data_IF_732736340748
#
_entry.id   IF_732736340748
#
_cell.length_a   1.000
_cell.length_b   1.000
_cell.length_c   1.000
_cell.angle_alpha   90.00
_cell.angle_beta   90.00
_cell.angle_gamma   90.00
#
_symmetry.space_group_name_H-M   'P 1'
#
loop_
_entity.id
_entity.type
_entity.pdbx_description
1 polymer ?
#
# COMPACT_ATOMS: atom_id res chain seq x y z
N UNK A 1 6.20 4.26 -21.77
CA UNK A 1 6.36 2.74 -21.27
C UNK A 1 5.77 2.79 -19.49
N UNK A 2 6.05 4.31 -18.51
CA UNK A 2 5.57 4.32 -17.41
C UNK A 2 3.88 4.52 -17.43
N UNK A 3 3.28 5.06 -18.10
CA UNK A 3 1.34 4.40 -18.05
C UNK A 3 0.81 3.26 -18.41
N UNK A 4 1.81 2.50 -19.46
CA UNK A 4 1.85 0.75 -19.24
C UNK A 4 1.98 0.18 -18.20
N UNK A 5 3.36 0.73 -17.20
CA UNK A 5 3.93 -0.22 -15.91
C UNK A 5 2.70 0.16 -14.85
N UNK A 6 2.37 1.51 -14.69
CA UNK A 6 1.34 1.68 -14.15
C UNK A 6 -0.12 1.40 -14.07
N UNK A 7 -0.32 1.29 -15.53
CA UNK A 7 -1.86 -0.04 -16.11
C UNK A 7 -1.57 -1.86 -15.37
N UNK A 8 -0.52 -1.43 -15.62
CA UNK A 8 -0.31 -3.41 -15.14
C UNK A 8 0.17 -3.51 -13.58
N UNK A 9 0.44 -2.70 -13.07
CA UNK A 9 0.86 -2.39 -11.70
C UNK A 9 -0.34 -2.44 -11.28
N UNK A 10 -1.25 -1.34 -10.87
CA UNK A 10 -2.43 -1.07 -10.71
C UNK A 10 -3.63 -2.21 -10.75
N UNK A 11 -3.80 -2.34 -12.43
CA UNK A 11 -4.72 -3.72 -12.82
C UNK A 11 -4.35 -4.72 -11.97
N UNK A 12 -2.98 -5.70 -11.60
CA UNK A 12 -3.30 -6.63 -10.90
C UNK A 12 -3.73 -6.32 -9.45
N UNK A 13 -3.12 -5.05 -8.91
CA UNK A 13 -3.77 -4.92 -7.58
C UNK A 13 -5.05 -4.80 -7.52
N UNK A 14 -6.06 -4.37 -8.67
CA UNK A 14 -7.17 -4.62 -8.84
C UNK A 14 -7.97 -5.83 -9.05
N UNK A 15 -7.35 -6.48 -9.93
CA UNK A 15 -7.34 -8.40 -10.16
C UNK A 15 -7.29 -8.95 -9.08
N UNK A 16 -6.50 -8.71 -8.06
CA UNK A 16 -6.19 -9.51 -6.81
C UNK A 16 -7.57 -9.10 -5.62
N UNK A 17 -7.66 -7.90 -5.99
CA UNK A 17 -9.18 -7.72 -4.84
C UNK A 17 -9.77 -8.45 -5.57
N UNK A 18 -10.69 -7.95 -6.48
CA UNK A 18 -11.67 -8.34 -6.72
C UNK A 18 -11.86 -9.94 -6.96
N UNK A 19 -10.60 -10.91 -7.16
CA UNK A 19 -10.29 -12.10 -7.01
C UNK A 19 -10.78 -12.38 -5.20
N UNK A 20 -10.39 -11.89 -4.20
CA UNK A 20 -10.84 -12.32 -3.10
C UNK A 20 -11.88 -11.60 -2.49
N UNK A 21 -13.18 -10.61 -3.64
CA UNK A 21 -14.20 -10.77 -3.42
C UNK A 21 -15.10 -11.54 -4.03
N UNK A 22 -14.59 -12.30 -5.05
CA UNK A 22 -15.56 -13.43 -5.82
C UNK A 22 -15.24 -14.89 -4.86
N UNK A 23 -14.05 -14.31 -4.55
CA UNK A 23 -13.55 -16.59 -4.14
C UNK A 23 -13.75 -16.20 -2.60
N UNK A 24 -13.99 -15.27 -2.12
CA UNK A 24 -13.47 -15.39 -0.34
C UNK A 24 -14.89 -14.96 0.13
N UNK A 25 -15.19 -15.23 1.33
CA UNK A 25 -16.34 -14.62 2.25
C UNK A 25 -16.09 -13.81 3.01
N UNK A 26 -14.85 -13.29 2.67
CA UNK A 26 -14.35 -12.12 3.85
C UNK A 26 -15.47 -10.82 3.27
N UNK A 27 -15.76 -9.56 4.08
CA UNK A 27 -16.52 -8.23 4.59
C UNK A 27 -15.51 -7.40 3.17
N UNK A 28 -16.50 -7.28 2.59
CA UNK A 28 -15.36 -5.60 1.98
C UNK A 28 -15.12 -4.99 3.08
N UNK A 29 -15.04 -4.65 4.25
CA UNK A 29 -14.29 -3.68 5.13
C UNK A 29 -12.64 -4.75 5.42
N UNK A 30 -12.56 -5.93 5.22
CA UNK A 30 -11.39 -6.76 5.86
C UNK A 30 -10.91 -6.97 4.61
N UNK A 31 -11.22 -7.19 3.28
CA UNK A 31 -10.26 -6.66 1.87
C UNK A 31 -9.96 -5.27 2.18
N UNK A 32 -10.16 -4.43 2.26
CA UNK A 32 -9.90 -3.00 2.41
C UNK A 32 -8.85 -2.65 3.19
N UNK A 33 -9.00 -3.13 4.61
CA UNK A 33 -8.28 -2.85 6.14
C UNK A 33 -6.91 -3.63 5.09
N UNK A 34 -7.18 -5.42 4.87
CA UNK A 34 -5.89 -6.23 4.49
C UNK A 34 -5.15 -5.20 3.65
N UNK A 35 -5.66 -4.56 2.38
CA UNK A 35 -5.12 -4.47 1.40
C UNK A 35 -3.85 -3.04 2.19
N UNK A 36 -4.33 -2.07 2.92
CA UNK A 36 -3.18 -0.98 3.82
C UNK A 36 -2.46 -1.89 4.86
N UNK A 37 -2.84 -2.89 5.46
CA UNK A 37 -2.31 -3.41 6.26
C UNK A 37 -0.76 -3.92 5.74
N UNK A 38 -1.06 -4.56 4.41
CA UNK A 38 0.06 -5.58 3.78
C UNK A 38 0.59 -4.40 2.84
N UNK A 39 -0.10 -3.09 2.46
CA UNK A 39 0.87 -2.43 2.09
C UNK A 39 1.73 -1.28 3.40
N UNK A 40 1.49 -1.44 4.49
CA UNK A 40 2.03 -1.17 5.39
C UNK A 40 3.21 -2.44 5.76
N UNK A 41 3.08 -3.41 6.23
CA UNK A 41 3.78 -4.37 6.15
C UNK A 41 5.05 -4.89 4.53
N UNK A 42 4.39 -4.63 3.75
CA UNK A 42 5.68 -4.55 2.28
C UNK A 42 6.36 -3.43 2.45
N UNK A 43 6.01 -2.09 3.10
CA UNK A 43 7.48 -1.00 3.17
C UNK A 43 7.87 -1.03 4.32
N UNK A 44 7.55 -1.67 5.66
CA UNK A 44 8.07 -1.72 6.71
C UNK A 44 9.52 -2.89 6.29
N UNK A 45 9.18 -3.55 5.35
CA UNK A 45 10.59 -5.00 4.85
C UNK A 45 11.22 -4.18 3.66
N UNK A 46 10.63 -2.69 2.89
CA UNK A 46 11.08 -2.57 1.74
C UNK A 46 10.61 -2.87 0.80
N UNK A 47 10.20 -4.10 0.87
CA UNK A 47 9.82 -4.51 -0.51
C UNK A 47 8.49 -3.81 -1.61
N UNK A 48 7.93 -3.31 -1.02
CA UNK A 48 6.90 -2.27 -1.55
C UNK A 48 7.40 -0.80 -2.38
N UNK A 49 8.51 -0.46 -1.95
CA UNK A 49 9.94 0.90 -2.93
C UNK A 49 9.60 0.14 -3.71
N UNK A 50 10.18 -1.46 -4.18
CA UNK A 50 10.46 -1.78 -5.75
C UNK A 50 9.10 -1.55 -6.54
N UNK A 51 8.30 -2.05 -5.75
CA UNK A 51 6.84 -1.48 -6.49
C UNK A 51 6.88 -0.61 -6.88
N UNK A 52 6.71 0.26 -5.97
CA UNK A 52 6.69 2.28 -6.63
C UNK A 52 7.37 2.51 -7.70
N UNK A 53 8.90 2.43 -7.75
CA UNK A 53 9.80 2.42 -8.64
C UNK A 53 9.70 1.87 -9.70
N UNK A 54 9.01 0.46 -10.06
CA UNK A 54 8.45 -0.15 -11.24
C UNK A 54 7.33 0.43 -11.37
N UNK A 55 6.04 0.74 -11.02
CA UNK A 55 4.60 0.80 -10.86
C UNK A 55 4.18 2.14 -11.09
N UNK A 56 5.06 2.69 -10.57
CA UNK A 56 4.30 4.73 -9.78
C UNK A 56 3.44 4.42 -9.38
N UNK A 57 2.61 5.21 -10.14
CA UNK A 57 0.87 5.36 -9.38
C UNK A 57 -0.08 3.82 -9.47
N UNK A 58 0.37 3.65 -10.23
CA UNK A 58 -0.24 2.04 -10.08
C UNK A 58 -0.15 1.16 -9.20
N UNK A 59 1.09 1.44 -8.29
CA UNK A 59 1.50 1.28 -6.72
C UNK A 59 0.84 1.71 -5.72
N UNK A 60 0.85 3.24 -6.12
CA UNK A 60 0.63 4.44 -4.94
C UNK A 60 -0.31 4.95 -4.54
N UNK A 61 -1.43 5.02 -6.11
CA UNK A 61 -3.37 5.03 -5.77
C UNK A 61 -3.98 4.00 -4.94
N UNK A 62 -3.38 2.57 -5.46
CA UNK A 62 -4.20 1.28 -4.49
C UNK A 62 -3.99 1.59 -3.43
N UNK A 63 -5.15 1.09 -2.28
CA UNK A 63 -5.12 1.24 -1.25
C UNK A 63 -4.15 0.32 -0.26
N UNK A 64 -2.95 -0.51 -1.38
CA UNK A 64 -1.38 -1.35 -0.69
C UNK A 64 -0.60 0.08 -0.75
N UNK A 65 -0.72 0.91 -1.74
CA UNK A 65 -0.11 2.57 -1.72
C UNK A 65 -0.37 3.12 -0.81
N UNK A 66 -1.60 3.40 -0.26
CA UNK A 66 -1.96 4.28 0.76
C UNK A 66 -1.06 3.93 1.73
N UNK A 67 -1.31 2.17 2.06
CA UNK A 67 -0.44 1.63 3.59
C UNK A 67 0.93 2.04 3.60
N UNK A 68 1.56 2.28 2.20
CA UNK A 68 2.98 2.06 1.68
C UNK A 68 3.15 3.41 2.25
N UNK A 69 2.47 4.66 1.90
CA UNK A 69 2.74 6.18 2.45
C UNK A 69 2.47 6.16 3.84
N UNK A 70 1.47 5.52 4.07
CA UNK A 70 1.59 5.70 6.01
C UNK A 70 2.63 5.10 6.35
N UNK A 71 2.94 3.96 5.75
CA UNK A 71 4.61 3.61 6.91
C UNK A 71 5.47 4.59 6.66
N UNK A 72 5.81 4.93 5.79
CA UNK A 72 6.82 6.10 5.45
C UNK A 72 6.26 7.54 5.88
N UNK A 73 5.14 8.03 6.12
CA UNK A 73 4.90 9.16 6.67
C UNK A 73 5.45 9.12 8.28
N UNK A 74 4.64 7.58 8.88
CA UNK A 74 5.31 7.44 10.48
C UNK A 74 6.00 7.35 10.34
N UNK A 75 7.25 6.83 9.98
CA UNK A 75 8.48 6.60 9.44
C UNK A 75 9.32 7.85 10.08
N UNK A 76 9.32 8.95 9.29
CA UNK A 76 9.34 10.76 9.02
C UNK A 76 9.05 10.72 9.95
N UNK A 77 8.13 11.05 10.70
CA UNK A 77 7.33 11.61 11.84
C UNK A 77 8.10 11.03 12.91
N UNK A 78 8.79 9.75 13.13
CA UNK A 78 9.06 9.23 13.97
C UNK A 78 10.62 9.89 14.17
N UNK A 79 11.29 9.53 13.22
CA UNK A 79 12.79 10.50 13.18
C UNK A 79 12.84 11.90 13.38
N UNK A 80 11.58 12.46 13.22
CA UNK A 80 11.57 13.99 13.76
C UNK A 80 10.92 14.24 15.10
N UNK A 81 9.88 13.73 15.79
CA UNK A 81 9.76 13.95 16.82
C UNK A 81 9.92 12.83 17.80
N UNK A 82 10.80 11.79 17.67
CA UNK A 82 10.80 10.59 18.69
C UNK A 82 9.53 9.50 18.33
N UNK A 83 9.36 8.68 19.36
CA UNK A 83 8.57 7.69 19.12
C UNK A 83 6.61 8.60 19.42
N UNK A 84 6.79 9.65 20.08
CA UNK A 84 5.37 10.52 19.76
C UNK A 84 5.10 10.47 18.23
N UNK A 85 6.02 10.83 17.45
CA UNK A 85 6.11 10.66 16.02
C UNK A 85 5.36 9.19 15.49
N UNK A 86 5.16 8.19 16.41
CA UNK A 86 3.90 7.30 15.54
C UNK A 86 2.47 7.39 15.88
N UNK A 87 1.95 8.16 16.90
CA UNK A 87 1.21 8.70 17.16
C UNK A 87 0.29 10.02 16.51
N UNK A 88 1.33 10.78 15.53
CA UNK A 88 0.90 11.60 14.94
C UNK A 88 0.05 11.73 13.28
N UNK A 89 -0.46 10.00 13.38
CA UNK A 89 -0.77 9.77 11.90
C UNK A 89 0.43 10.08 10.72
N UNK A 90 1.23 9.89 10.78
CA UNK A 90 2.25 10.28 9.58
C UNK A 90 2.34 11.41 9.29
#
# INVERSE_FOLDING_TARGET
MQYLQAFLCGGVLCAIGQLLIDKTQLTPARILTGYVVAGVLLQAVGVYQYVVDWGGAGATVPLTGFGYCLAKGVAKAVAEKGILGAFTGG
#
